data_IF_411075321052
#
_entry.id   IF_411075321052
#
_cell.length_a   1.000
_cell.length_b   1.000
_cell.length_c   1.000
_cell.angle_alpha   90.00
_cell.angle_beta   90.00
_cell.angle_gamma   90.00
#
_symmetry.space_group_name_H-M   'P 1'
#
loop_
_entity.id
_entity.type
_entity.pdbx_description
1 polymer ?
#
# COMPACT_ATOMS: atom_id res chain seq x y z
N UNK A 1 -1.82 61.45 -12.46
CA UNK A 1 -0.60 61.66 -13.37
C UNK A 1 -1.42 60.49 -14.75
N UNK A 2 -1.51 61.12 -15.88
CA UNK A 2 -2.15 59.96 -16.89
C UNK A 2 -1.77 58.50 -16.51
N UNK A 3 -0.71 58.04 -16.29
CA UNK A 3 -0.31 56.75 -16.05
C UNK A 3 -1.54 56.23 -15.26
N UNK A 4 -1.84 56.54 -13.88
CA UNK A 4 -2.97 56.28 -13.19
C UNK A 4 -4.24 56.35 -13.69
N UNK A 5 -4.98 57.01 -14.21
CA UNK A 5 -6.10 57.09 -15.23
C UNK A 5 -6.15 55.65 -15.66
N UNK A 6 -5.00 55.56 -16.85
CA UNK A 6 -4.58 54.69 -17.79
C UNK A 6 -4.47 53.37 -17.01
N UNK A 7 -4.35 53.35 -15.44
CA UNK A 7 -4.09 51.59 -14.94
C UNK A 7 -5.47 51.67 -14.38
N UNK A 8 -6.34 52.44 -13.84
CA UNK A 8 -7.47 52.38 -14.11
C UNK A 8 -8.73 52.04 -14.42
N UNK A 9 -8.47 52.21 -16.29
CA UNK A 9 -9.43 51.94 -17.10
C UNK A 9 -8.68 50.57 -17.94
N UNK A 10 -7.79 50.48 -17.62
CA UNK A 10 -7.58 48.79 -18.09
C UNK A 10 -7.62 47.96 -16.72
N UNK A 11 -8.29 48.47 -15.53
CA UNK A 11 -8.67 47.51 -14.09
C UNK A 11 -10.02 47.55 -14.46
N UNK A 12 -10.81 48.41 -14.88
CA UNK A 12 -12.52 48.29 -15.38
C UNK A 12 -12.03 47.39 -16.64
N UNK A 13 -11.70 47.58 -17.83
CA UNK A 13 -11.95 46.48 -18.76
C UNK A 13 -11.46 45.21 -18.29
N UNK A 14 -10.28 44.79 -17.56
CA UNK A 14 -9.82 43.73 -16.91
C UNK A 14 -11.28 42.99 -16.27
N UNK A 15 -11.50 44.31 -15.05
CA UNK A 15 -13.16 43.43 -14.54
C UNK A 15 -14.19 43.55 -15.57
N UNK A 16 -14.73 43.81 -16.55
CA UNK A 16 -16.05 43.97 -17.36
C UNK A 16 -15.55 42.65 -17.97
N UNK A 17 -13.81 42.72 -18.36
CA UNK A 17 -13.93 40.89 -19.20
C UNK A 17 -14.33 39.94 -18.54
N UNK A 18 -13.51 39.88 -17.35
CA UNK A 18 -13.49 38.89 -16.07
C UNK A 18 -14.79 38.79 -15.64
N UNK A 19 -16.02 39.50 -15.66
CA UNK A 19 -17.45 39.60 -15.53
C UNK A 19 -17.97 39.04 -16.85
N UNK A 20 -17.47 39.23 -18.50
CA UNK A 20 -18.29 38.48 -19.39
C UNK A 20 -17.73 37.45 -19.21
N UNK A 21 -16.77 36.77 -19.04
CA UNK A 21 -16.35 35.48 -19.12
C UNK A 21 -16.69 34.65 -17.95
N UNK A 22 -17.46 35.30 -16.90
CA UNK A 22 -18.03 34.42 -15.70
C UNK A 22 -19.46 34.30 -16.27
N UNK A 23 -20.46 35.67 -16.71
CA UNK A 23 -21.18 35.55 -17.04
C UNK A 23 -21.92 34.56 -18.19
N UNK A 24 -20.72 34.26 -19.09
CA UNK A 24 -20.99 32.84 -19.97
C UNK A 24 -20.79 31.66 -19.24
N UNK A 25 -20.26 31.53 -18.53
CA UNK A 25 -20.07 30.74 -17.19
C UNK A 25 -21.79 30.45 -16.84
N UNK A 26 -23.05 29.56 -17.62
CA UNK A 26 -23.93 29.37 -17.68
C UNK A 26 -23.98 28.53 -16.27
N UNK A 27 -24.72 29.41 -15.36
CA UNK A 27 -24.64 29.17 -13.97
C UNK A 27 -25.64 27.55 -13.73
N UNK A 28 -25.62 26.64 -13.53
CA UNK A 28 -25.83 25.56 -13.45
C UNK A 28 -26.71 25.43 -12.51
N UNK A 29 -28.01 25.31 -12.69
CA UNK A 29 -29.08 25.23 -11.88
C UNK A 29 -30.25 23.53 -11.53
N UNK A 30 -30.78 23.74 -10.39
CA UNK A 30 -30.90 22.56 -9.79
C UNK A 30 -32.19 22.06 -10.42
N UNK A 31 -32.15 20.78 -11.29
CA UNK A 31 -32.32 20.12 -12.49
C UNK A 31 -31.85 20.10 -13.90
N UNK A 32 -30.97 20.79 -14.45
CA UNK A 32 -30.35 20.96 -15.27
C UNK A 32 -29.74 19.75 -15.51
N UNK A 33 -28.92 19.51 -16.65
CA UNK A 33 -28.54 17.91 -16.87
C UNK A 33 -26.88 18.23 -16.12
N UNK A 34 -26.11 19.22 -16.80
CA UNK A 34 -25.40 19.69 -16.16
C UNK A 34 -25.19 19.47 -14.58
N UNK A 35 -25.79 20.49 -13.75
CA UNK A 35 -26.29 19.79 -12.37
C UNK A 35 -26.26 18.58 -11.87
N UNK A 36 -27.30 17.70 -12.75
CA UNK A 36 -27.21 16.78 -12.22
C UNK A 36 -26.08 15.71 -12.15
N UNK A 37 -25.72 15.86 -13.89
CA UNK A 37 -23.96 15.18 -13.66
C UNK A 37 -23.38 15.33 -12.89
N UNK A 38 -23.23 16.66 -12.32
CA UNK A 38 -21.96 17.22 -11.27
C UNK A 38 -22.91 16.38 -9.96
N UNK A 39 -23.82 16.70 -9.34
CA UNK A 39 -24.17 16.28 -8.65
C UNK A 39 -23.80 14.44 -8.32
N UNK A 40 -24.65 13.70 -9.33
CA UNK A 40 -23.79 12.38 -9.52
C UNK A 40 -22.14 12.12 -9.46
N UNK A 41 -21.59 13.19 -10.11
CA UNK A 41 -19.89 13.04 -9.71
C UNK A 41 -19.42 13.71 -8.19
N UNK A 42 -20.13 13.96 -7.70
CA UNK A 42 -19.97 14.94 -6.19
C UNK A 42 -20.48 13.67 -5.33
N UNK A 43 -21.25 12.78 -5.64
CA UNK A 43 -21.99 11.64 -4.68
C UNK A 43 -21.08 10.36 -5.09
N UNK A 44 -20.75 10.20 -6.00
CA UNK A 44 -19.33 9.12 -6.30
C UNK A 44 -18.29 9.49 -5.53
N UNK A 45 -17.69 10.87 -5.93
CA UNK A 45 -16.34 11.38 -5.62
C UNK A 45 -16.75 11.15 -3.31
N UNK A 46 -17.52 11.66 -2.98
CA UNK A 46 -18.50 11.41 -1.19
C UNK A 46 -18.58 9.74 -1.34
N UNK A 47 -18.69 8.93 -2.20
CA UNK A 47 -18.43 7.72 -1.45
C UNK A 47 -17.11 6.84 -2.00
N UNK A 48 -16.85 7.55 -2.80
CA UNK A 48 -15.22 6.49 -3.20
C UNK A 48 -14.38 7.54 -1.53
N UNK A 49 -14.31 8.62 -1.14
CA UNK A 49 -13.81 9.33 -0.12
C UNK A 49 -13.65 8.32 0.99
N UNK A 50 -15.07 8.04 1.47
CA UNK A 50 -15.73 7.49 2.38
C UNK A 50 -15.33 5.97 2.55
N UNK A 51 -14.74 5.49 1.50
CA UNK A 51 -14.42 3.92 1.01
C UNK A 51 -12.86 3.92 1.44
N UNK A 52 -12.16 4.83 0.83
CA UNK A 52 -10.62 5.03 1.37
C UNK A 52 -10.25 5.37 2.35
N UNK A 53 -11.49 6.30 3.51
CA UNK A 53 -11.37 6.69 4.38
C UNK A 53 -11.12 5.08 5.32
N UNK A 54 -12.33 4.25 5.20
CA UNK A 54 -12.79 3.10 5.69
C UNK A 54 -11.43 1.92 5.64
N UNK A 55 -11.15 1.90 4.28
CA UNK A 55 -10.01 0.99 3.95
C UNK A 55 -8.53 1.14 4.78
N UNK A 56 -8.15 2.96 4.58
CA UNK A 56 -7.15 3.19 5.42
C UNK A 56 -7.13 3.20 7.12
N UNK A 57 -8.19 3.24 7.79
CA UNK A 57 -8.40 2.89 9.12
C UNK A 57 -8.01 1.58 9.39
N UNK A 58 -8.70 0.48 8.48
CA UNK A 58 -8.33 -0.82 8.40
C UNK A 58 -7.30 -1.34 8.08
N UNK A 59 -6.42 -0.76 7.19
CA UNK A 59 -4.84 -1.20 7.46
C UNK A 59 -4.15 -0.42 8.83
N UNK A 60 -4.79 0.27 9.09
CA UNK A 60 -4.01 1.29 10.19
C UNK A 60 -4.12 -0.13 11.69
N UNK A 61 -5.33 -0.47 11.32
CA UNK A 61 -5.48 -1.05 12.68
C UNK A 61 -5.02 -2.67 12.47
N UNK A 62 -5.19 -3.30 11.29
CA UNK A 62 -4.32 -4.73 10.86
C UNK A 62 -2.77 -4.39 11.49
N UNK A 63 -2.18 -3.57 10.94
CA UNK A 63 -1.30 -3.19 10.99
C UNK A 63 -0.26 -2.77 12.48
N UNK A 64 -1.08 -2.05 13.09
CA UNK A 64 -1.17 -1.45 14.65
C UNK A 64 -1.71 -2.00 15.89
N UNK A 65 -2.48 -3.51 15.15
CA UNK A 65 -3.06 -3.99 16.46
C UNK A 65 -3.54 -3.47 17.61
N UNK A 66 -3.84 -2.09 17.50
CA UNK A 66 -4.41 -1.24 18.14
C UNK A 66 -6.07 -1.41 18.64
N UNK A 67 -6.39 -1.59 19.85
CA UNK A 67 -7.64 -1.80 20.58
C UNK A 67 -7.93 -0.19 19.98
N UNK A 68 -7.14 0.79 19.78
CA UNK A 68 -7.98 2.14 20.22
C UNK A 68 -8.55 3.22 18.76
N UNK A 69 -8.62 2.20 17.85
CA UNK A 69 -8.88 2.66 16.49
C UNK A 69 -10.67 1.56 16.17
N UNK A 70 -11.46 1.23 17.03
CA UNK A 70 -12.26 1.07 17.13
C UNK A 70 -13.60 1.41 17.15
N UNK A 71 -13.74 2.66 17.76
CA UNK A 71 -14.28 3.98 17.36
C UNK A 71 -14.76 4.66 16.30
N UNK A 72 -13.52 4.78 15.58
CA UNK A 72 -13.25 5.25 14.44
C UNK A 72 -13.80 4.34 13.07
N UNK A 73 -13.38 3.31 13.20
CA UNK A 73 -13.79 1.87 12.40
C UNK A 73 -15.31 2.52 12.16
N UNK A 74 -15.82 1.95 13.04
CA UNK A 74 -17.18 2.11 13.59
C UNK A 74 -17.83 3.62 12.68
N UNK A 75 -17.41 4.50 12.92
CA UNK A 75 -18.15 5.78 12.59
C UNK A 75 -17.75 6.12 11.13
N UNK A 76 -16.39 5.20 10.25
CA UNK A 76 -16.02 5.50 9.32
C UNK A 76 -17.08 4.52 8.32
N UNK A 77 -17.61 3.70 9.43
CA UNK A 77 -18.58 2.34 8.19
C UNK A 77 -19.78 3.16 8.27
N UNK A 78 -20.49 3.80 9.76
CA UNK A 78 -21.43 4.72 9.09
C UNK A 78 -21.81 5.95 8.11
N UNK A 79 -20.41 6.58 8.18
CA UNK A 79 -19.99 7.41 6.92
C UNK A 79 -19.98 6.67 5.66
N UNK A 80 -19.92 5.62 5.60
CA UNK A 80 -19.26 4.43 4.33
C UNK A 80 -21.08 4.18 3.96
N UNK A 81 -21.93 3.45 4.80
CA UNK A 81 -22.72 3.06 4.63
C UNK A 81 -23.95 4.41 4.25
N UNK A 82 -23.55 5.41 4.99
CA UNK A 82 -24.75 6.54 4.33
C UNK A 82 -24.11 7.16 3.08
N UNK A 83 -23.18 7.32 2.65
CA UNK A 83 -22.77 7.60 1.05
C UNK A 83 -23.34 6.49 0.39
N UNK A 84 -22.64 4.72 0.36
CA UNK A 84 -23.73 3.90 -0.02
C UNK A 84 -25.45 3.73 -0.39
N UNK A 85 -26.17 4.47 0.58
CA UNK A 85 -27.44 4.81 0.15
C UNK A 85 -27.51 5.57 -0.74
N UNK A 86 -26.87 6.62 -0.84
CA UNK A 86 -27.29 7.51 -1.55
C UNK A 86 -26.45 7.56 -3.00
N UNK A 87 -26.28 6.59 -3.41
CA UNK A 87 -25.74 6.30 -4.87
C UNK A 87 -26.67 5.87 -5.11
N UNK A 88 -26.46 6.01 -6.36
CA UNK A 88 -27.63 5.43 -7.68
C UNK A 88 -26.41 4.53 -8.92
N UNK A 89 -26.95 3.19 -8.68
CA UNK A 89 -27.80 2.13 -7.75
C UNK A 89 -27.28 2.37 -6.51
N UNK A 90 -27.96 2.50 -4.89
CA UNK A 90 -27.88 2.14 -4.43
C UNK A 90 -26.70 1.22 -3.75
N UNK A 91 -25.61 1.01 -3.13
CA UNK A 91 -24.46 0.07 -2.61
C UNK A 91 -24.94 -0.69 -1.40
N UNK A 92 -24.11 -1.78 -1.08
CA UNK A 92 -24.27 -2.50 0.11
C UNK A 92 -24.05 -2.18 0.89
N UNK A 93 -24.68 -1.94 2.23
CA UNK A 93 -24.39 -1.54 3.39
C UNK A 93 -23.53 -2.74 4.00
N UNK A 94 -22.43 -2.01 4.68
CA UNK A 94 -21.76 -2.86 6.00
C UNK A 94 -21.84 -3.04 7.28
N UNK A 95 -21.99 -4.30 8.22
CA UNK A 95 -22.00 -4.60 9.65
C UNK A 95 -20.08 -4.27 9.98
N UNK A 96 -20.10 -4.38 11.32
CA UNK A 96 -19.29 -4.18 11.65
C UNK A 96 -18.30 -6.11 12.26
N UNK A 97 -19.39 -6.76 11.92
CA UNK A 97 -19.31 -8.25 11.55
C UNK A 97 -17.85 -8.76 10.65
N UNK A 98 -19.03 -8.41 9.08
CA UNK A 98 -18.47 -8.66 7.86
C UNK A 98 -16.46 -7.69 7.80
N UNK A 99 -16.60 -6.42 8.15
CA UNK A 99 -15.67 -5.87 8.57
C UNK A 99 -14.28 -6.20 9.03
N UNK A 100 -15.01 -7.21 10.34
CA UNK A 100 -13.57 -7.80 10.95
C UNK A 100 -13.09 -8.98 9.65
N UNK A 101 -14.68 -9.85 9.07
CA UNK A 101 -14.18 -10.96 8.50
C UNK A 101 -13.37 -10.62 7.15
N UNK A 102 -13.12 -9.55 6.74
CA UNK A 102 -12.32 -8.70 5.24
C UNK A 102 -10.90 -8.52 6.14
N UNK A 103 -10.75 -9.84 6.62
CA UNK A 103 -9.64 -9.52 7.21
C UNK A 103 -7.91 -9.12 6.25
N UNK A 104 -8.51 -9.25 4.79
CA UNK A 104 -7.23 -8.92 3.62
C UNK A 104 -7.86 -8.20 2.96
N UNK A 105 -6.81 -6.98 2.97
CA UNK A 105 -7.20 -5.75 1.86
C UNK A 105 -7.96 -5.77 0.52
N UNK A 106 -7.74 -6.74 -0.06
CA UNK A 106 -8.36 -7.19 -1.36
C UNK A 106 -10.09 -7.38 -1.36
N UNK A 107 -10.41 -7.41 -0.55
CA UNK A 107 -11.77 -7.92 0.09
C UNK A 107 -12.68 -6.45 0.00
N UNK A 108 -11.95 -5.69 0.48
CA UNK A 108 -12.11 -3.85 0.24
C UNK A 108 -12.13 -3.79 -1.61
N UNK A 109 -11.31 -4.14 -2.13
CA UNK A 109 -10.92 -3.80 -3.64
C UNK A 109 -12.17 -4.23 -3.97
N UNK A 110 -13.40 -5.20 -4.02
CA UNK A 110 -14.28 -5.48 -3.91
C UNK A 110 -15.59 -4.39 -3.86
N UNK A 111 -15.33 -3.76 -3.29
CA UNK A 111 -16.33 -2.34 -3.04
C UNK A 111 -15.72 -1.33 -4.03
N UNK A 112 -14.45 -1.05 -4.48
CA UNK A 112 -14.85 -0.15 -5.40
C UNK A 112 -15.59 0.17 -6.70
N UNK A 113 -15.74 1.09 -7.00
CA UNK A 113 -16.23 1.22 -8.84
C UNK A 113 -15.56 0.96 -9.56
N UNK A 114 -16.08 0.20 -10.52
CA UNK A 114 -15.85 -0.45 -11.59
C UNK A 114 -15.41 -1.52 -12.34
N UNK A 115 -15.63 -2.72 -11.07
CA UNK A 115 -16.14 -4.03 -11.08
C UNK A 115 -17.64 -4.48 -11.30
N UNK A 116 -17.51 -5.62 -11.84
CA UNK A 116 -18.69 -6.33 -11.69
C UNK A 116 -19.00 -6.73 -10.38
N UNK A 117 -20.60 -6.56 -9.21
CA UNK A 117 -20.64 -7.26 -8.23
C UNK A 117 -20.29 -8.86 -8.20
N UNK A 118 -18.95 -9.03 -7.75
CA UNK A 118 -18.44 -10.70 -7.94
C UNK A 118 -19.17 -11.19 -6.46
N UNK A 119 -19.22 -10.26 -5.40
CA UNK A 119 -19.30 -10.96 -4.37
C UNK A 119 -20.55 -11.96 -4.36
N UNK A 120 -21.03 -12.59 -5.13
CA UNK A 120 -21.97 -13.12 -5.06
C UNK A 120 -21.36 -14.40 -5.72
N UNK A 121 -20.52 -14.37 -6.50
CA UNK A 121 -19.44 -15.86 -6.91
C UNK A 121 -18.79 -16.08 -5.77
N UNK A 122 -18.97 -17.75 -5.88
CA UNK A 122 -18.26 -18.46 -4.01
C UNK A 122 -16.65 -17.86 -4.17
N UNK A 123 -16.24 -17.96 -4.97
CA UNK A 123 -14.48 -17.47 -5.43
C UNK A 123 -14.29 -16.28 -4.60
N UNK A 124 -15.32 -15.32 -4.77
CA UNK A 124 -15.04 -14.29 -4.12
C UNK A 124 -15.75 -13.85 -2.80
N UNK A 125 -16.00 -15.05 -2.13
CA UNK A 125 -16.37 -14.76 -0.63
C UNK A 125 -14.96 -15.10 0.02
N UNK A 126 -14.95 -14.65 1.29
CA UNK A 126 -13.35 -14.63 2.22
C UNK A 126 -12.92 -16.37 2.54
N UNK A 127 -13.93 -17.20 2.45
CA UNK A 127 -14.03 -18.45 2.76
C UNK A 127 -13.73 -19.44 0.88
N UNK A 128 -13.76 -18.84 0.43
CA UNK A 128 -13.24 -19.00 -1.90
C UNK A 128 -11.96 -18.25 -1.70
N UNK A 129 -11.62 -17.11 -1.30
CA UNK A 129 -10.20 -16.73 -1.91
C UNK A 129 -9.32 -17.35 -0.65
N UNK A 130 -9.49 -17.27 0.45
CA UNK A 130 -8.38 -18.66 1.26
C UNK A 130 -8.41 -19.93 0.61
N UNK A 131 -9.61 -20.54 0.17
CA UNK A 131 -9.62 -21.95 -0.55
C UNK A 131 -8.72 -21.90 -1.47
N UNK A 132 -8.75 -20.63 -2.52
CA UNK A 132 -8.24 -20.43 -3.43
C UNK A 132 -6.52 -20.07 -3.52
N UNK A 133 -6.41 -19.56 -2.56
CA UNK A 133 -4.95 -19.16 -2.23
C UNK A 133 -3.64 -20.31 -2.01
N UNK A 134 -4.77 -21.21 -0.66
CA UNK A 134 -4.20 -22.56 -0.34
C UNK A 134 -3.96 -23.46 -1.59
N UNK A 135 -5.07 -23.75 -2.36
CA UNK A 135 -5.49 -24.66 -3.83
C UNK A 135 -3.75 -23.96 -4.62
N UNK A 136 -3.87 -22.69 -5.39
CA UNK A 136 -2.93 -22.33 -5.97
C UNK A 136 -0.83 -22.96 -5.43
N UNK A 137 -1.03 -22.06 -3.74
CA UNK A 137 0.25 -22.49 -2.98
C UNK A 137 0.24 -23.73 -3.59
N UNK A 138 -0.76 -24.95 -3.15
CA UNK A 138 -0.20 -26.28 -3.57
C UNK A 138 -0.23 -26.33 -5.19
N UNK A 139 -0.39 -26.24 -5.82
CA UNK A 139 -0.43 -26.53 -6.76
C UNK A 139 0.92 -26.27 -7.74
N UNK A 140 1.66 -24.67 -6.60
CA UNK A 140 2.71 -23.88 -7.66
C UNK A 140 3.74 -24.37 -6.25
N UNK A 141 3.72 -25.37 -5.30
CA UNK A 141 4.61 -25.39 -4.61
C UNK A 141 5.83 -25.80 -4.85
N UNK A 142 5.65 -26.52 -5.94
CA UNK A 142 7.60 -27.28 -6.53
C UNK A 142 8.13 -25.80 -7.23
N UNK A 143 7.78 -24.91 -7.99
CA UNK A 143 7.99 -23.87 -8.92
C UNK A 143 8.34 -23.02 -7.66
N UNK A 144 7.90 -22.64 -6.54
CA UNK A 144 8.32 -21.89 -4.85
C UNK A 144 9.00 -22.81 -4.37
N UNK A 145 9.27 -23.87 -4.75
CA UNK A 145 11.13 -24.34 -4.09
C UNK A 145 12.22 -24.39 -5.28
N UNK A 146 11.62 -24.56 -6.38
CA UNK A 146 13.01 -24.36 -7.23
C UNK A 146 13.16 -22.55 -7.22
N UNK A 147 12.49 -21.68 -6.51
CA UNK A 147 12.76 -20.18 -6.67
C UNK A 147 13.66 -20.17 -4.88
N UNK A 148 13.07 -21.03 -4.02
CA UNK A 148 13.92 -20.87 -2.94
C UNK A 148 15.12 -20.93 -2.69
N UNK A 149 14.93 -22.54 -3.48
CA UNK A 149 16.46 -22.64 -3.55
C UNK A 149 17.68 -21.71 -4.29
N UNK A 150 17.27 -20.94 -5.07
CA UNK A 150 17.95 -19.95 -5.98
C UNK A 150 17.94 -18.82 -4.80
N UNK A 151 16.73 -18.08 -4.33
CA UNK A 151 17.31 -16.68 -3.22
C UNK A 151 17.97 -17.28 -1.83
N UNK A 152 17.91 -18.11 -1.49
CA UNK A 152 18.80 -19.80 -0.22
C UNK A 152 20.17 -18.95 -0.67
N UNK A 153 20.43 -19.71 -2.13
CA UNK A 153 21.82 -19.14 -2.38
C UNK A 153 22.16 -18.05 -2.61
N UNK A 154 21.22 -17.16 -2.94
CA UNK A 154 21.51 -15.77 -2.91
C UNK A 154 21.91 -14.85 -1.53
N UNK A 155 20.95 -15.51 -0.62
CA UNK A 155 21.01 -14.65 0.42
C UNK A 155 22.56 -15.41 1.43
N UNK A 156 22.80 -16.50 1.04
CA UNK A 156 24.32 -16.93 1.35
C UNK A 156 25.02 -16.53 0.99
N UNK A 157 25.39 -15.92 -0.27
CA UNK A 157 26.21 -15.27 -1.16
C UNK A 157 25.91 -13.96 -0.79
N UNK A 158 25.13 -13.26 -0.45
CA UNK A 158 24.84 -12.08 0.16
C UNK A 158 25.65 -11.59 1.33
N UNK A 159 25.56 -12.79 2.70
CA UNK A 159 25.98 -12.64 3.81
C UNK A 159 27.20 -12.59 3.58
N UNK A 160 27.77 -13.61 2.75
CA UNK A 160 29.86 -14.07 2.54
C UNK A 160 30.29 -12.58 2.11
N UNK A 161 29.50 -12.10 1.19
CA UNK A 161 30.51 -10.76 0.20
C UNK A 161 30.31 -9.67 1.23
N UNK A 162 29.28 -9.57 1.58
CA UNK A 162 28.92 -8.63 2.74
C UNK A 162 30.16 -8.59 3.34
N UNK A 163 30.13 -9.78 4.05
CA UNK A 163 30.96 -9.80 5.39
C UNK A 163 32.54 -9.85 5.25
N UNK A 164 32.64 -9.90 3.73
CA UNK A 164 34.09 -10.19 3.33
C UNK A 164 34.23 -8.54 2.84
N UNK A 165 33.39 -7.47 2.60
CA UNK A 165 33.59 -6.47 1.87
C UNK A 165 33.75 -5.10 3.29
N UNK A 166 32.59 -5.64 4.38
CA UNK A 166 33.24 -4.83 5.56
C UNK A 166 34.39 -5.46 6.34
N UNK A 167 34.98 -6.77 6.23
CA UNK A 167 36.40 -7.05 6.84
C UNK A 167 37.61 -6.17 6.20
N UNK A 168 37.43 -6.03 4.86
CA UNK A 168 37.84 -5.21 4.00
C UNK A 168 38.07 -4.03 4.16
N UNK A 169 37.09 -3.30 4.35
CA UNK A 169 37.22 -1.86 4.65
C UNK A 169 37.32 -1.56 5.96
N UNK A 170 37.05 -2.34 7.26
CA UNK A 170 37.53 -2.27 8.05
C UNK A 170 39.18 -2.33 8.61
N UNK A 171 39.81 -3.35 7.68
CA UNK A 171 41.88 -3.48 7.79
C UNK A 171 41.87 -2.14 6.63
N UNK A 172 41.47 -1.67 5.66
CA UNK A 172 41.68 -0.82 5.04
C UNK A 172 41.63 0.84 5.98
N UNK A 173 40.61 1.07 6.37
CA UNK A 173 40.79 2.08 7.06
C UNK A 173 41.88 2.12 8.17
N UNK A 174 41.70 1.24 9.00
CA UNK A 174 43.24 1.13 9.97
C UNK A 174 44.39 1.34 10.12
N UNK A 175 44.42 0.85 8.12
CA UNK A 175 45.30 1.04 7.82
C UNK A 175 45.61 2.50 7.37
N UNK A 176 44.87 3.33 7.15
CA UNK A 176 45.10 4.71 6.96
C UNK A 176 44.61 5.83 8.02
N UNK A 177 44.74 4.98 8.99
CA UNK A 177 44.71 6.01 10.53
C UNK A 177 43.49 6.10 11.16
N UNK A 178 42.30 5.94 10.86
CA UNK A 178 41.01 6.27 10.80
C UNK A 178 40.39 5.70 11.73
N UNK A 179 40.87 5.48 12.99
CA UNK A 179 40.02 4.41 13.85
C UNK A 179 39.05 4.51 14.09
N UNK A 180 38.49 5.99 14.24
CA UNK A 180 37.28 5.90 14.66
C UNK A 180 36.29 5.28 13.99
N UNK A 181 36.80 5.55 12.54
CA UNK A 181 35.43 5.21 11.50
C UNK A 181 35.53 3.64 11.02
N UNK A 182 37.20 2.75 11.42
CA UNK A 182 37.07 1.60 11.28
C UNK A 182 36.22 0.64 12.57
N UNK A 183 36.38 1.69 13.81
CA UNK A 183 35.28 1.21 15.12
C UNK A 183 33.52 1.58 14.97
N UNK A 184 33.73 2.28 14.24
CA UNK A 184 32.28 1.84 13.54
C UNK A 184 31.65 0.79 12.75
N UNK A 185 32.44 0.82 11.38
CA UNK A 185 31.85 -0.32 10.68
C UNK A 185 32.06 -1.70 11.40
N UNK A 186 33.23 -1.70 12.47
CA UNK A 186 33.46 -3.18 13.22
C UNK A 186 32.07 -3.48 14.13
N UNK A 187 31.21 -2.04 14.54
CA UNK A 187 30.48 -2.20 15.49
C UNK A 187 29.27 -2.74 14.57
N UNK A 188 29.16 -1.84 13.07
CA UNK A 188 28.00 -2.17 12.48
C UNK A 188 28.65 -4.14 11.81
N UNK A 189 29.75 -4.18 11.91
CA UNK A 189 30.23 -5.62 11.49
C UNK A 189 29.78 -6.77 12.45
N UNK A 190 30.25 -5.71 13.32
CA UNK A 190 29.40 -7.02 14.97
C UNK A 190 27.97 -7.37 15.02
N UNK A 191 27.05 -6.03 14.85
CA UNK A 191 25.66 -5.91 14.38
C UNK A 191 25.63 -7.43 13.63
N UNK A 192 25.33 -7.27 12.07
CA UNK A 192 25.28 -8.34 11.07
C UNK A 192 25.83 -9.64 11.08
N UNK A 193 26.69 -9.79 11.61
CA UNK A 193 27.61 -11.12 12.15
C UNK A 193 26.33 -11.93 12.93
N UNK A 194 25.56 -11.32 14.38
CA UNK A 194 25.14 -11.23 15.05
C UNK A 194 23.42 -12.35 13.89
N UNK A 195 22.99 -11.87 13.57
CA UNK A 195 21.60 -11.72 12.41
C UNK A 195 22.31 -13.04 11.14
N UNK A 196 23.26 -12.64 10.42
CA UNK A 196 23.83 -13.62 9.77
C UNK A 196 24.00 -15.06 10.42
N UNK A 197 25.02 -14.97 11.71
CA UNK A 197 24.62 -16.58 12.16
C UNK A 197 23.42 -17.21 12.43
N UNK A 198 22.21 -16.38 13.19
CA UNK A 198 20.84 -16.72 13.02
C UNK A 198 20.22 -17.36 12.27
N UNK A 199 20.33 -16.47 10.71
CA UNK A 199 20.08 -17.02 9.55
C UNK A 199 20.57 -18.01 9.23
N UNK A 200 22.24 -18.56 8.96
CA UNK A 200 23.29 -19.61 9.41
C UNK A 200 22.62 -21.11 10.21
N UNK A 201 22.01 -21.08 11.27
CA UNK A 201 21.22 -21.90 11.65
C UNK A 201 20.23 -22.11 11.51
N UNK A 202 19.64 -21.40 10.83
CA UNK A 202 18.16 -22.04 10.43
C UNK A 202 17.90 -22.59 9.13
N UNK A 203 18.96 -21.88 7.81
CA UNK A 203 19.82 -22.53 7.21
C UNK A 203 20.59 -24.14 7.08
N UNK A 204 21.12 -24.48 7.89
CA UNK A 204 21.80 -25.51 8.43
C UNK A 204 20.35 -26.43 8.75
N UNK A 205 19.40 -26.34 10.01
CA UNK A 205 18.47 -26.91 10.13
C UNK A 205 17.30 -27.31 9.19
N UNK A 206 17.27 -26.35 7.96
CA UNK A 206 16.71 -26.34 7.02
C UNK A 206 17.08 -27.59 5.83
N UNK A 207 18.67 -27.04 5.89
CA UNK A 207 19.77 -28.30 4.85
C UNK A 207 19.46 -30.04 5.28
N UNK A 208 19.04 -30.20 6.61
CA UNK A 208 18.71 -31.65 7.31
C UNK A 208 17.23 -31.85 6.73
N UNK A 209 16.44 -31.31 6.65
CA UNK A 209 14.92 -31.50 6.34
C UNK A 209 14.92 -32.62 5.21
N UNK A 210 13.80 -33.93 5.46
CA UNK A 210 13.90 -34.63 4.28
C UNK A 210 12.96 -33.70 3.35
N UNK A 211 13.69 -33.87 1.67
CA UNK A 211 12.83 -33.14 0.66
C UNK A 211 14.01 -31.30 -0.26
N UNK A 212 15.03 -31.64 1.18
CA UNK A 212 15.64 -30.26 1.19
C UNK A 212 16.58 -30.95 -0.64
N UNK A 213 16.57 -29.49 -1.45
CA UNK A 213 16.92 -29.66 -3.04
C UNK A 213 17.79 -28.66 -3.04
N UNK A 214 17.74 -27.95 -2.50
CA UNK A 214 18.29 -26.23 -2.50
C UNK A 214 20.43 -26.49 -1.86
N UNK A 215 20.98 -25.12 -1.81
CA UNK A 215 22.53 -25.13 -1.76
C UNK A 215 22.33 -24.04 -0.57
N UNK A 216 23.00 -24.25 0.58
CA UNK A 216 23.33 -23.57 1.69
C UNK A 216 25.13 -22.95 1.40
N UNK A 217 25.54 -23.29 0.16
CA UNK A 217 26.97 -22.93 0.08
C UNK A 217 26.94 -21.49 -0.71
N UNK A 218 27.72 -20.64 -0.22
CA UNK A 218 28.22 -18.85 -1.15
C UNK A 218 28.31 -19.48 -2.86
N UNK A 219 27.12 -18.81 -3.79
CA UNK A 219 28.05 -18.54 -4.73
C UNK A 219 28.62 -17.65 -5.61
N UNK A 220 28.70 -17.63 -6.38
CA UNK A 220 29.36 -16.75 -6.87
C UNK A 220 28.89 -15.10 -7.86
N UNK A 221 29.49 -14.04 -7.14
CA UNK A 221 29.26 -12.64 -7.19
C UNK A 221 29.55 -12.46 -8.61
#
# INVERSE_FOLDING_TARGET
TRAIETWRRHAMELVSKMLEAVHDLERWEPGTDKWEAAAMMVGRRRYQHALDELESLIVAWIFELSKVNLTAIKSAIDRYNLTADSMIPPKINLSWEEVIEYTFLSDFDLLREGQEDIRGEIWASPAGCVAMDQHFKLLHADEEIIRLNIELQRLVTYMTDKEGFLVHHKTRLRAEGEDTLAYQVQVHQMERSRFNAQHMERLVKLSKEAGFSGSITAGVS
#
